data_IF_277768921367
#
_entry.id   IF_277768921367
#
_cell.length_a   1.000
_cell.length_b   1.000
_cell.length_c   1.000
_cell.angle_alpha   90.00
_cell.angle_beta   90.00
_cell.angle_gamma   90.00
#
_symmetry.space_group_name_H-M   'P 1'
#
loop_
_entity.id
_entity.type
_entity.pdbx_description
1 polymer ?
#
# COMPACT_ATOMS: atom_id res chain seq x y z
N UNK A 1 -24.61 -9.97 -6.59
CA UNK A 1 -23.85 -8.97 -6.60
C UNK A 1 -24.34 -7.68 -6.34
N UNK A 2 -24.24 -6.68 -5.50
CA UNK A 2 -23.95 -4.89 -5.72
C UNK A 2 -23.68 -4.71 -6.89
N UNK A 3 -24.54 -3.37 -7.61
CA UNK A 3 -23.80 -2.44 -8.59
C UNK A 3 -22.49 -2.24 -8.35
N UNK A 4 -21.80 -1.97 -9.14
CA UNK A 4 -20.37 -1.49 -9.55
C UNK A 4 -20.65 0.26 -9.97
N UNK A 5 -20.16 1.26 -9.30
CA UNK A 5 -20.57 2.75 -9.69
C UNK A 5 -18.73 2.87 -9.70
N UNK A 6 -18.59 4.23 -10.21
CA UNK A 6 -17.55 4.56 -10.80
C UNK A 6 -17.45 5.66 -9.94
N UNK A 7 -16.21 6.35 -9.56
CA UNK A 7 -16.00 7.93 -8.62
C UNK A 7 -16.97 8.95 -9.20
N UNK A 8 -17.53 9.21 -8.34
CA UNK A 8 -18.24 10.50 -9.18
C UNK A 8 -19.90 9.80 -9.58
N UNK A 9 -20.36 9.24 -9.39
CA UNK A 9 -21.66 8.57 -9.52
C UNK A 9 -22.73 8.50 -7.96
N UNK A 10 -23.74 8.54 -8.22
CA UNK A 10 -24.59 8.64 -7.27
C UNK A 10 -24.86 7.46 -6.71
N UNK A 11 -24.15 7.44 -5.31
CA UNK A 11 -24.05 6.16 -4.32
C UNK A 11 -25.62 6.26 -3.49
N UNK A 12 -26.49 7.03 -3.62
CA UNK A 12 -27.73 7.15 -3.08
C UNK A 12 -27.25 8.85 -1.98
N UNK A 13 -28.00 8.64 -1.14
CA UNK A 13 -28.34 9.91 -0.31
C UNK A 13 -28.14 9.18 1.92
N UNK A 14 -27.67 10.33 2.16
CA UNK A 14 -27.84 9.62 3.86
C UNK A 14 -29.11 9.67 4.06
N UNK A 15 -29.48 8.25 4.84
CA UNK A 15 -31.00 8.71 5.43
C UNK A 15 -31.28 9.23 6.99
N UNK A 16 -32.26 9.29 7.21
CA UNK A 16 -32.61 9.67 8.33
C UNK A 16 -32.20 8.89 9.74
N UNK A 17 -32.01 7.49 9.86
CA UNK A 17 -31.51 7.00 9.94
C UNK A 17 -29.89 7.06 10.58
N UNK A 18 -29.18 6.88 9.34
CA UNK A 18 -27.79 6.91 8.98
C UNK A 18 -27.35 8.68 9.82
N UNK A 19 -28.16 9.63 9.60
CA UNK A 19 -27.99 11.11 10.10
C UNK A 19 -27.74 10.67 11.73
N UNK A 20 -29.28 10.15 12.52
CA UNK A 20 -29.12 9.24 14.07
C UNK A 20 -28.04 8.85 14.36
N UNK A 21 -27.28 7.64 13.58
CA UNK A 21 -26.26 7.01 13.91
C UNK A 21 -24.78 7.54 13.96
N UNK A 22 -24.93 8.47 12.83
CA UNK A 22 -23.61 9.38 12.76
C UNK A 22 -23.14 10.71 13.28
N UNK A 23 -24.48 10.98 13.46
CA UNK A 23 -24.10 12.56 14.26
C UNK A 23 -25.20 12.65 15.76
N UNK A 24 -25.07 12.27 16.40
CA UNK A 24 -25.91 12.56 17.81
C UNK A 24 -26.61 13.91 18.02
N UNK A 25 -25.58 15.03 17.44
CA UNK A 25 -25.24 16.31 17.55
C UNK A 25 -26.51 17.16 16.88
N UNK A 26 -26.85 16.34 15.84
CA UNK A 26 -28.26 16.55 15.32
C UNK A 26 -27.59 17.80 14.22
N UNK A 27 -26.77 18.50 13.89
CA UNK A 27 -25.72 19.11 12.89
C UNK A 27 -26.08 18.56 11.29
N UNK A 28 -25.90 16.93 11.17
CA UNK A 28 -26.00 16.55 9.79
C UNK A 28 -27.52 16.36 9.93
N UNK A 29 -27.79 16.52 8.19
CA UNK A 29 -28.94 16.64 7.70
C UNK A 29 -29.29 15.22 6.82
N UNK A 30 -30.48 14.61 6.91
CA UNK A 30 -30.96 13.47 5.78
C UNK A 30 -30.75 14.03 4.17
N UNK A 31 -30.48 13.35 3.42
CA UNK A 31 -29.90 14.01 2.37
C UNK A 31 -29.56 14.38 1.30
N UNK A 32 -28.15 14.27 2.71
CA UNK A 32 -26.54 14.75 1.52
C UNK A 32 -26.64 13.59 1.03
N UNK A 33 -25.84 14.25 -0.68
CA UNK A 33 -25.50 12.86 -1.54
C UNK A 33 -23.62 12.21 -1.08
N UNK A 34 -24.24 10.99 -1.33
CA UNK A 34 -23.10 9.35 -0.69
C UNK A 34 -22.72 9.41 -2.41
N UNK A 35 -21.11 9.70 -2.15
CA UNK A 35 -20.18 9.35 -3.28
C UNK A 35 -19.87 7.75 -3.41
N UNK A 36 -19.36 6.67 -4.36
CA UNK A 36 -19.25 5.33 -4.07
C UNK A 36 -18.10 5.48 -3.60
N UNK A 37 -17.80 4.56 -2.22
CA UNK A 37 -16.56 4.19 -1.28
C UNK A 37 -15.55 3.71 -2.40
N UNK A 38 -14.46 4.43 -2.05
CA UNK A 38 -13.24 3.84 -2.41
C UNK A 38 -12.20 3.50 -2.05
N UNK A 39 -11.27 2.49 -2.12
CA UNK A 39 -10.23 2.14 -1.54
C UNK A 39 -8.78 2.96 -1.34
N UNK A 40 -8.14 2.70 -0.92
CA UNK A 40 -6.78 3.22 -0.10
C UNK A 40 -6.08 3.19 -1.95
N UNK A 41 -5.68 2.51 -2.25
CA UNK A 41 -5.17 2.18 -3.69
C UNK A 41 -5.66 3.38 -4.89
N UNK A 42 -7.05 2.90 -4.82
CA UNK A 42 -7.60 4.15 -6.02
C UNK A 42 -7.70 5.38 -5.53
N UNK A 43 -7.71 5.98 -4.21
CA UNK A 43 -7.37 7.22 -3.81
C UNK A 43 -5.85 7.78 -4.19
N UNK A 44 -5.17 6.40 -3.58
CA UNK A 44 -3.02 6.79 -3.99
C UNK A 44 -3.20 6.96 -5.79
N UNK A 45 -3.99 5.87 -6.49
CA UNK A 45 -3.17 6.82 -7.98
C UNK A 45 -3.88 7.72 -8.24
N UNK A 46 -4.91 8.25 -7.67
CA UNK A 46 -5.56 10.01 -7.80
C UNK A 46 -4.88 10.86 -7.24
N UNK A 47 -4.15 10.49 -5.78
CA UNK A 47 -3.22 11.76 -5.40
C UNK A 47 -2.05 11.46 -6.24
N UNK A 48 -1.74 10.50 -6.74
CA UNK A 48 -0.33 10.46 -7.16
C UNK A 48 -0.34 10.91 -9.16
N UNK A 49 -1.52 11.44 -9.34
CA UNK A 49 -2.25 11.44 -10.93
C UNK A 49 -1.19 9.97 -12.16
N UNK A 50 -1.96 8.87 -11.39
CA UNK A 50 -1.44 8.03 -12.23
C UNK A 50 -2.92 7.19 -12.75
N UNK A 51 -4.01 7.33 -13.00
CA UNK A 51 -4.87 6.99 -13.61
C UNK A 51 -4.54 6.69 -14.98
N UNK A 52 -4.12 7.70 -15.84
CA UNK A 52 -4.03 7.43 -17.36
C UNK A 52 -3.29 6.26 -17.58
N UNK A 53 -3.67 5.62 -18.61
CA UNK A 53 -3.05 4.41 -19.54
C UNK A 53 -1.35 4.76 -19.83
N UNK A 54 -0.89 3.78 -19.13
CA UNK A 54 0.68 3.54 -19.18
C UNK A 54 1.71 4.71 -17.73
N UNK A 55 0.15 4.71 -17.09
CA UNK A 55 0.80 5.50 -15.65
C UNK A 55 0.82 4.54 -14.44
N UNK A 56 1.67 4.46 -13.38
CA UNK A 56 1.09 3.62 -12.34
C UNK A 56 2.13 4.39 -11.04
N UNK A 57 1.64 3.73 -9.84
CA UNK A 57 2.38 3.94 -8.45
C UNK A 57 2.54 2.94 -7.67
N UNK A 58 3.09 2.67 -6.87
CA UNK A 58 3.94 2.10 -5.82
C UNK A 58 3.34 2.61 -4.39
N UNK A 59 2.73 1.78 -3.98
CA UNK A 59 2.39 1.86 -2.69
C UNK A 59 3.16 1.14 -1.70
N UNK A 60 4.05 2.23 -0.64
CA UNK A 60 4.99 1.17 0.30
C UNK A 60 4.66 1.70 1.36
N UNK A 61 3.85 1.05 1.76
CA UNK A 61 3.29 1.08 3.84
C UNK A 61 3.80 -0.64 4.33
N UNK A 62 2.97 -1.52 5.00
CA UNK A 62 3.63 -1.95 6.02
C UNK A 62 4.23 -3.63 4.88
N UNK A 63 2.84 -3.73 4.07
CA UNK A 63 3.04 -4.53 2.66
C UNK A 63 3.45 -2.97 1.12
N UNK A 64 3.67 -3.73 -0.11
CA UNK A 64 4.01 -2.89 -0.97
C UNK A 64 2.88 -3.70 -2.58
N UNK A 65 2.63 -2.60 -3.10
CA UNK A 65 2.22 -3.04 -4.28
C UNK A 65 2.40 -2.07 -5.10
N UNK A 66 2.19 -2.40 -6.55
CA UNK A 66 2.76 -1.69 -8.02
C UNK A 66 1.39 -1.61 -8.84
N UNK A 67 0.99 -0.82 -8.94
CA UNK A 67 -0.09 -0.74 -9.86
C UNK A 67 0.33 -0.26 -11.05
N UNK A 68 0.12 -0.52 -12.22
CA UNK A 68 -0.02 0.10 -13.44
C UNK A 68 -1.67 -0.10 -14.20
N UNK A 69 -1.86 1.58 -14.95
CA UNK A 69 -2.97 1.12 -15.40
C UNK A 69 -3.08 1.05 -17.07
N UNK A 70 -3.62 -0.19 -17.67
CA UNK A 70 -3.62 -0.80 -18.44
C UNK A 70 -3.94 -0.16 -20.29
N UNK A 71 -3.41 -0.37 -21.29
CA UNK A 71 -4.52 0.54 -22.33
C UNK A 71 -5.07 -0.75 -23.21
N UNK A 72 -4.67 -2.43 -22.96
CA UNK A 72 -5.66 -3.27 -23.03
C UNK A 72 -5.81 -4.09 -21.97
N UNK A 73 -6.60 -4.94 -22.29
CA UNK A 73 -6.62 -6.76 -21.52
C UNK A 73 -5.49 -7.66 -21.54
N UNK A 74 -4.86 -7.87 -20.10
CA UNK A 74 -4.16 -9.14 -20.21
C UNK A 74 -4.01 -10.00 -21.09
N UNK A 75 -3.19 -10.76 -21.98
CA UNK A 75 -3.48 -11.58 -23.05
C UNK A 75 -3.67 -13.18 -22.39
N UNK A 76 -3.61 -13.41 -21.05
CA UNK A 76 -3.94 -14.60 -20.62
C UNK A 76 -3.95 -14.17 -18.90
N UNK A 77 -4.33 -14.85 -17.89
CA UNK A 77 -4.17 -14.82 -16.42
C UNK A 77 -3.07 -15.14 -15.89
N UNK A 78 -2.61 -14.60 -15.81
CA UNK A 78 -1.08 -14.44 -14.40
C UNK A 78 -1.61 -14.50 -13.07
N UNK A 79 -1.34 -15.14 -12.65
CA UNK A 79 -1.61 -15.64 -10.73
C UNK A 79 -1.15 -14.86 -10.00
N UNK A 80 0.08 -14.38 -10.58
CA UNK A 80 0.54 -13.18 -9.39
C UNK A 80 0.40 -11.45 -9.82
N UNK A 81 -0.77 -11.43 -10.54
CA UNK A 81 -0.88 -10.20 -10.77
C UNK A 81 -2.75 -10.35 -10.37
N UNK A 82 -2.84 -9.18 -9.77
CA UNK A 82 -4.75 -9.20 -9.69
C UNK A 82 -5.16 -7.96 -10.61
N UNK A 83 -6.14 -7.84 -10.89
CA UNK A 83 -6.68 -7.02 -11.91
C UNK A 83 -7.76 -6.41 -11.00
N UNK A 84 -7.43 -4.82 -11.44
CA UNK A 84 -8.51 -4.00 -10.31
C UNK A 84 -8.97 -2.87 -10.92
N UNK A 85 -9.57 -1.51 -10.62
CA UNK A 85 -10.02 -0.44 -11.62
C UNK A 85 -9.27 0.70 -10.98
N UNK A 86 -9.29 1.66 -12.11
CA UNK A 86 -8.99 3.01 -11.22
C UNK A 86 -10.36 3.63 -11.45
N UNK A 87 -10.64 4.56 -10.11
CA UNK A 87 -11.86 5.21 -9.69
C UNK A 87 -12.87 5.91 -10.68
N UNK A 88 -11.70 5.62 -12.07
CA UNK A 88 -12.51 5.97 -13.32
C UNK A 88 -12.95 4.86 -14.12
N UNK A 89 -12.79 3.41 -13.50
CA UNK A 89 -12.97 2.27 -14.01
C UNK A 89 -12.16 1.82 -14.90
N UNK A 90 -10.89 2.31 -15.33
CA UNK A 90 -9.82 1.91 -16.48
C UNK A 90 -9.13 0.96 -15.85
N UNK A 91 -8.88 -0.56 -16.34
CA UNK A 91 -8.40 -1.79 -15.97
C UNK A 91 -6.80 -1.55 -15.45
N UNK A 92 -6.40 -1.45 -14.24
CA UNK A 92 -5.26 -1.78 -13.49
C UNK A 92 -4.61 -3.29 -13.55
N UNK A 93 -3.13 -3.37 -13.73
CA UNK A 93 -2.73 -4.96 -13.34
C UNK A 93 -1.84 -4.40 -11.63
N UNK A 94 -2.54 -5.08 -10.63
CA UNK A 94 -1.68 -4.87 -9.80
C UNK A 94 -0.48 -5.86 -9.54
N UNK A 95 0.55 -5.92 -9.09
CA UNK A 95 1.61 -7.02 -7.88
C UNK A 95 1.45 -6.42 -6.66
N UNK A 96 1.00 -7.73 -5.58
CA UNK A 96 1.45 -6.90 -4.13
C UNK A 96 2.37 -8.31 -3.15
N UNK A 97 3.34 -7.15 -2.36
CA UNK A 97 3.75 -8.17 -1.55
C UNK A 97 3.71 -8.10 -0.43
N UNK A 98 3.59 -9.24 0.64
CA UNK A 98 3.32 -9.26 2.01
C UNK A 98 4.65 -8.22 2.75
N UNK A 99 5.26 -7.80 2.43
CA UNK A 99 6.97 -7.48 3.08
C UNK A 99 7.21 -5.84 2.38
N UNK A 100 7.50 -5.31 3.26
CA UNK A 100 7.92 -3.82 3.05
C UNK A 100 8.73 -3.46 4.30
N UNK A 101 7.62 -2.36 4.95
CA UNK A 101 7.92 -1.34 5.93
C UNK A 101 7.93 -2.21 6.53
N UNK A 102 7.22 -3.68 7.35
CA UNK A 102 7.47 -4.86 8.29
C UNK A 102 8.58 -5.24 8.07
N UNK A 103 9.37 -5.66 7.25
CA UNK A 103 10.73 -6.07 7.02
C UNK A 103 11.56 -5.37 7.28
N UNK A 104 11.27 -3.79 7.35
CA UNK A 104 12.26 -2.30 7.60
C UNK A 104 12.50 -2.51 8.75
N UNK A 105 11.52 -2.55 9.22
CA UNK A 105 10.94 -2.27 10.89
C UNK A 105 12.11 -3.53 11.49
N UNK A 106 11.98 -4.48 11.01
CA UNK A 106 12.42 -6.03 12.17
C UNK A 106 14.10 -5.79 11.99
N UNK A 107 14.81 -5.15 10.83
CA UNK A 107 15.75 -4.45 10.99
C UNK A 107 16.27 -3.34 11.80
N UNK A 108 15.55 -2.67 11.77
CA UNK A 108 15.72 -1.43 12.26
C UNK A 108 16.26 -1.70 13.94
N UNK A 109 15.15 -2.53 14.29
CA UNK A 109 14.76 -3.40 15.76
C UNK A 109 16.31 -3.67 16.14
N UNK A 110 16.31 -4.87 15.16
CA UNK A 110 17.78 -5.41 15.45
C UNK A 110 18.77 -4.45 15.53
N UNK A 111 19.32 -3.23 14.33
CA UNK A 111 20.47 -2.72 14.77
C UNK A 111 20.08 -1.42 15.52
N UNK A 112 19.11 -0.95 16.07
CA UNK A 112 18.60 -0.41 17.50
C UNK A 112 19.01 -1.37 18.24
N UNK A 113 19.03 -2.17 18.54
CA UNK A 113 19.56 -3.39 20.01
C UNK A 113 21.18 -3.14 20.28
N UNK A 114 21.74 -3.47 18.59
CA UNK A 114 23.34 -3.22 19.04
C UNK A 114 23.66 -1.99 19.51
N UNK A 115 22.87 -0.94 18.68
CA UNK A 115 23.05 0.45 19.24
C UNK A 115 23.09 0.60 20.42
N UNK A 116 22.22 0.26 20.88
CA UNK A 116 21.48 0.22 22.91
C UNK A 116 23.15 -0.75 23.64
N UNK A 117 23.16 -1.51 22.61
CA UNK A 117 24.20 -2.44 23.76
C UNK A 117 25.98 -1.85 23.93
N UNK A 118 25.95 -1.14 22.43
CA UNK A 118 27.30 -0.51 22.21
C UNK A 118 27.18 1.07 23.10
N UNK A 119 26.13 1.75 24.22
CA UNK A 119 25.80 3.14 24.77
C UNK A 119 25.53 3.93 23.77
N UNK A 120 24.90 3.86 22.44
CA UNK A 120 24.36 5.12 21.78
C UNK A 120 22.63 5.23 22.52
N UNK A 121 22.50 6.67 22.82
CA UNK A 121 21.41 6.88 22.88
C UNK A 121 20.34 7.66 21.96
N UNK A 122 20.72 7.03 20.72
CA UNK A 122 19.67 7.12 19.49
C UNK A 122 18.53 6.87 19.62
N UNK A 123 17.44 8.15 19.36
CA UNK A 123 15.78 7.39 19.12
C UNK A 123 16.20 6.62 17.85
N UNK A 124 14.88 6.05 18.14
CA UNK A 124 14.57 4.83 16.71
C UNK A 124 14.70 5.82 15.39
N UNK A 125 13.85 7.16 15.40
CA UNK A 125 13.65 8.24 14.26
C UNK A 125 15.08 8.52 13.66
N UNK A 126 16.16 8.85 14.98
CA UNK A 126 17.47 8.89 14.41
C UNK A 126 18.40 8.10 13.66
N UNK A 127 17.95 7.06 14.30
CA UNK A 127 18.67 5.54 14.04
C UNK A 127 17.89 5.71 12.72
N UNK A 128 17.07 5.53 11.95
CA UNK A 128 15.82 5.72 10.71
C UNK A 128 17.00 6.46 9.54
N UNK A 129 17.04 7.70 10.27
CA UNK A 129 17.36 8.86 9.43
C UNK A 129 18.84 9.22 9.29
N UNK A 130 19.75 8.09 10.19
CA UNK A 130 21.02 7.99 9.89
C UNK A 130 21.54 6.90 8.94
N UNK A 131 20.43 5.84 9.12
CA UNK A 131 20.96 4.98 8.15
C UNK A 131 20.65 4.78 6.62
N UNK A 132 19.42 5.40 6.73
CA UNK A 132 18.84 5.62 5.33
C UNK A 132 19.70 6.81 4.60
N UNK A 133 19.69 7.83 5.17
CA UNK A 133 20.85 8.22 4.54
C UNK A 133 22.74 7.81 4.47
N UNK A 134 22.72 7.04 5.46
CA UNK A 134 23.94 5.98 4.79
C UNK A 134 23.78 5.45 3.96
N UNK A 135 22.73 4.62 3.34
CA UNK A 135 22.96 3.83 2.31
C UNK A 135 22.75 3.84 0.68
N UNK A 136 22.58 5.97 1.05
CA UNK A 136 22.54 6.68 -0.31
C UNK A 136 24.35 6.29 -0.71
N UNK A 137 25.28 6.00 -0.32
CA UNK A 137 26.70 6.37 -0.50
C UNK A 137 26.86 4.43 -0.58
N UNK A 138 26.29 3.59 -0.64
CA UNK A 138 26.42 2.09 -0.82
C UNK A 138 25.97 1.44 -2.57
N UNK A 139 26.29 0.72 -2.32
CA UNK A 139 26.70 0.38 -4.26
C UNK A 139 24.87 0.09 -4.24
N UNK A 140 24.59 0.46 -5.80
CA UNK A 140 23.06 0.88 -5.70
C UNK A 140 22.95 -1.22 -6.38
N UNK A 141 23.49 -2.26 -6.38
CA UNK A 141 23.13 -3.43 -6.37
C UNK A 141 23.28 -4.10 -4.96
N UNK A 142 23.67 -3.02 -3.92
CA UNK A 142 23.81 -3.99 -2.57
C UNK A 142 25.13 -4.96 -2.85
N UNK A 143 25.98 -4.48 -3.31
CA UNK A 143 27.38 -5.29 -3.45
C UNK A 143 27.21 -6.50 -3.86
N UNK A 144 26.29 -6.89 -4.58
CA UNK A 144 25.52 -8.33 -4.92
C UNK A 144 25.16 -9.01 -3.91
N UNK A 145 25.19 -8.77 -2.76
CA UNK A 145 24.10 -9.45 -1.64
C UNK A 145 22.62 -9.25 -1.84
N UNK A 146 21.90 -10.87 -1.73
CA UNK A 146 20.70 -10.58 -1.86
C UNK A 146 20.37 -10.89 -0.29
N UNK A 147 18.81 -10.31 -0.36
CA UNK A 147 18.23 -10.58 0.94
C UNK A 147 16.76 -11.12 0.87
N UNK A 148 16.66 -12.36 1.31
CA UNK A 148 15.21 -13.10 1.31
C UNK A 148 14.45 -12.71 2.91
N UNK A 149 13.57 -11.80 2.96
CA UNK A 149 13.41 -12.03 4.18
C UNK A 149 11.96 -12.43 4.51
N UNK A 150 10.91 -11.98 3.73
CA UNK A 150 9.50 -12.70 3.68
C UNK A 150 9.11 -12.97 5.43
N UNK A 151 9.59 -11.82 6.02
CA UNK A 151 8.95 -11.92 7.28
C UNK A 151 7.23 -12.50 7.30
N UNK A 152 6.86 -11.55 6.87
CA UNK A 152 5.14 -11.83 7.05
C UNK A 152 4.62 -12.78 5.90
N UNK A 153 5.30 -13.81 5.43
CA UNK A 153 4.92 -14.91 4.91
C UNK A 153 4.81 -14.15 3.32
N UNK A 154 4.77 -14.67 2.32
CA UNK A 154 4.51 -14.33 1.01
C UNK A 154 3.82 -14.95 -0.09
N UNK A 155 2.96 -14.46 -0.50
CA UNK A 155 1.77 -14.90 -1.28
C UNK A 155 1.85 -15.55 -2.49
N UNK A 156 2.57 -14.54 -3.23
CA UNK A 156 3.37 -15.23 -4.89
C UNK A 156 4.42 -16.19 -4.98
N UNK A 157 5.27 -16.78 -3.56
CA UNK A 157 5.50 -17.57 -3.61
C UNK A 157 5.26 -18.80 -2.46
N UNK A 158 4.43 -18.75 -2.34
CA UNK A 158 3.18 -19.58 -1.38
C UNK A 158 3.92 -19.59 -0.03
N UNK A 159 5.04 -19.09 0.58
CA UNK A 159 5.25 -19.13 1.87
C UNK A 159 4.39 -18.85 2.86
N UNK A 160 3.81 -19.45 3.84
CA UNK A 160 3.30 -18.51 4.90
C UNK A 160 3.46 -17.80 6.02
N UNK A 161 5.44 -18.49 6.24
CA UNK A 161 5.96 -17.30 7.33
C UNK A 161 7.46 -17.32 6.11
N UNK A 162 8.10 -16.82 6.90
CA UNK A 162 9.58 -16.67 6.34
C UNK A 162 10.53 -16.36 7.40
N UNK A 163 11.50 -16.45 7.07
CA UNK A 163 12.79 -16.70 7.96
C UNK A 163 14.37 -15.65 6.81
N UNK A 164 14.82 -14.80 7.59
CA UNK A 164 15.50 -14.04 6.89
C UNK A 164 16.80 -14.93 6.43
N UNK A 165 16.99 -15.06 5.18
CA UNK A 165 18.74 -15.66 4.68
C UNK A 165 19.42 -14.32 3.96
N UNK A 166 20.24 -14.22 4.42
CA UNK A 166 21.69 -13.58 3.51
C UNK A 166 22.47 -14.25 3.03
#
# INVERSE_FOLDING_TARGET
LPNILLAGENAGCLTEEGVKLLDPSGTLKAGVPLCPPEGDAGTGMVATNSVAPQTGNVSAGTSAFAMIVLEKELSQVYPEIDLVTTPSGDLVAMVHTNNCTSEINSWMKLFKEVADLTGSSMTMDELFSQLFNHSLKADTDGGGLLSYGYHSGENITKMSEGRPLF
#
